data_IF_977031826477
#
_entry.id   IF_977031826477
#
_cell.length_a   1.000
_cell.length_b   1.000
_cell.length_c   1.000
_cell.angle_alpha   90.00
_cell.angle_beta   90.00
_cell.angle_gamma   90.00
#
_symmetry.space_group_name_H-M   'P 1'
#
loop_
_entity.id
_entity.type
_entity.pdbx_description
1 polymer ?
#
# COMPACT_ATOMS: atom_id res chain seq x y z
N UNK A 1 22.58 -15.69 -0.13
CA UNK A 1 21.49 -14.96 0.25
C UNK A 1 20.18 -15.27 0.02
N UNK A 2 19.18 -15.51 0.96
CA UNK A 2 17.57 -16.03 0.83
C UNK A 2 16.91 -15.09 -0.47
N UNK A 3 16.46 -15.81 -1.49
CA UNK A 3 15.52 -15.44 -1.89
C UNK A 3 14.47 -14.93 -1.94
N UNK A 4 13.58 -13.76 -1.65
CA UNK A 4 12.69 -13.13 -1.25
C UNK A 4 11.26 -14.09 -1.97
N UNK A 5 10.57 -14.50 -1.05
CA UNK A 5 9.36 -15.28 -2.23
C UNK A 5 8.11 -14.44 -1.55
N UNK A 6 6.66 -14.79 -1.73
CA UNK A 6 5.51 -13.99 -2.17
C UNK A 6 5.35 -12.70 -3.14
N UNK A 7 4.76 -12.00 -2.80
CA UNK A 7 4.49 -10.67 -4.05
C UNK A 7 5.29 -9.21 -3.58
N UNK A 8 6.37 -9.00 -4.44
CA UNK A 8 7.56 -8.05 -4.46
C UNK A 8 7.41 -6.83 -5.00
N UNK A 9 6.64 -5.54 -4.09
CA UNK A 9 6.83 -4.15 -4.84
C UNK A 9 8.13 -3.57 -5.10
N UNK A 10 8.15 -3.56 -6.61
CA UNK A 10 9.75 -2.60 -7.67
C UNK A 10 9.11 -1.51 -7.50
N UNK A 11 8.14 -0.87 -7.76
CA UNK A 11 7.43 0.20 -8.27
C UNK A 11 5.92 0.48 -7.57
N UNK A 12 6.41 1.89 -6.73
CA UNK A 12 5.42 2.18 -5.38
C UNK A 12 5.32 3.36 -4.33
N UNK A 13 4.94 3.22 -3.49
CA UNK A 13 5.02 4.55 -2.54
C UNK A 13 6.23 3.60 -1.83
N UNK A 14 6.99 4.14 -1.14
CA UNK A 14 8.28 4.15 0.14
C UNK A 14 7.55 4.42 1.33
N UNK A 15 7.85 3.73 2.29
CA UNK A 15 7.86 4.28 4.02
C UNK A 15 8.16 5.61 4.01
N UNK A 16 6.63 6.12 4.75
CA UNK A 16 6.53 7.60 5.03
C UNK A 16 6.01 8.46 3.53
N UNK A 17 5.82 8.07 2.96
CA UNK A 17 5.52 8.61 1.80
C UNK A 17 4.04 9.26 1.37
N UNK A 18 3.69 10.21 1.45
CA UNK A 18 2.25 11.34 1.29
C UNK A 18 2.05 11.56 -0.06
N UNK A 19 0.94 10.93 -0.57
CA UNK A 19 0.55 10.75 -1.72
C UNK A 19 -0.38 11.79 -1.89
N UNK A 20 -0.55 12.39 -3.20
CA UNK A 20 -1.25 13.69 -3.54
C UNK A 20 -2.87 13.26 -3.55
N UNK A 21 -3.69 14.20 -2.58
CA UNK A 21 -5.00 13.74 -2.99
C UNK A 21 -5.97 14.45 -4.09
N UNK A 22 -6.98 14.29 -4.49
CA UNK A 22 -7.71 14.62 -5.72
C UNK A 22 -8.55 15.76 -4.89
N UNK A 23 -9.76 16.41 -6.17
CA UNK A 23 -10.10 17.41 -5.55
C UNK A 23 -11.93 16.79 -4.28
N UNK A 24 -11.74 15.26 -4.38
CA UNK A 24 -12.75 14.59 -3.83
C UNK A 24 -12.14 14.05 -2.48
N UNK A 25 -10.73 14.62 -2.08
CA UNK A 25 -10.00 14.24 -0.94
C UNK A 25 -9.63 12.94 -0.85
N UNK A 26 -9.58 12.42 -2.00
CA UNK A 26 -9.04 10.97 -2.31
C UNK A 26 -7.43 10.56 -3.05
N UNK A 27 -7.06 9.47 -2.94
CA UNK A 27 -5.28 9.45 -3.23
C UNK A 27 -5.61 8.26 -4.44
N UNK A 28 -4.48 7.67 -4.93
CA UNK A 28 -4.57 6.98 -5.51
C UNK A 28 -2.84 6.15 -6.05
N UNK A 29 -2.80 5.03 -5.76
CA UNK A 29 -1.49 4.13 -5.19
C UNK A 29 -1.06 3.24 -6.75
N UNK A 30 -0.83 3.23 -7.49
CA UNK A 30 -0.43 2.73 -8.51
C UNK A 30 0.93 2.04 -7.63
N UNK A 31 0.92 0.42 -8.16
CA UNK A 31 1.91 -0.41 -7.35
C UNK A 31 2.42 -1.95 -9.22
N UNK A 32 3.89 -1.46 -8.83
CA UNK A 32 4.38 -3.15 -9.56
C UNK A 32 5.31 -3.79 -9.03
N UNK A 33 5.75 -4.59 -9.31
CA UNK A 33 6.51 -5.78 -9.26
C UNK A 33 6.43 -6.94 -9.89
N UNK A 34 6.97 -8.00 -8.80
CA UNK A 34 6.98 -9.64 -8.97
C UNK A 34 6.45 -10.32 -7.94
N UNK A 35 6.61 -11.49 -8.65
CA UNK A 35 5.64 -12.58 -7.19
C UNK A 35 6.64 -13.53 -7.92
N UNK A 36 7.08 -14.44 -6.55
CA UNK A 36 7.83 -15.99 -6.35
C UNK A 36 6.98 -16.44 -5.48
N UNK A 37 6.62 -17.69 -5.85
CA UNK A 37 6.39 -18.96 -4.86
C UNK A 37 6.63 -20.56 -5.95
N UNK A 38 6.62 -21.22 -4.99
CA UNK A 38 6.27 -22.82 -5.93
C UNK A 38 5.32 -22.62 -6.89
N UNK A 39 4.48 -22.23 -6.20
CA UNK A 39 2.86 -22.36 -6.88
C UNK A 39 1.97 -20.81 -7.51
N UNK A 40 1.78 -21.31 -8.90
CA UNK A 40 1.21 -19.47 -9.35
C UNK A 40 -0.03 -19.25 -8.26
N UNK A 41 -0.40 -18.34 -8.54
CA UNK A 41 -1.00 -17.46 -7.70
C UNK A 41 -1.34 -15.70 -7.83
N UNK A 42 -2.55 -15.41 -7.77
CA UNK A 42 -3.21 -14.15 -8.19
C UNK A 42 -2.61 -13.36 -6.88
N UNK A 43 -1.88 -11.99 -7.46
CA UNK A 43 -1.11 -11.29 -6.26
C UNK A 43 -2.42 -10.68 -5.91
N UNK A 44 -2.25 -9.80 -4.80
CA UNK A 44 -3.29 -9.33 -3.97
C UNK A 44 -3.06 -8.52 -2.92
N UNK A 45 -3.55 -6.87 -3.08
CA UNK A 45 -2.68 -6.05 -1.98
C UNK A 45 -4.18 -5.36 -1.17
N UNK A 46 -3.66 -5.03 0.02
CA UNK A 46 -4.69 -4.15 1.16
C UNK A 46 -4.58 -2.84 1.44
N UNK A 47 -4.91 -2.00 2.07
CA UNK A 47 -4.53 -0.45 2.62
C UNK A 47 -5.20 -0.81 4.21
N UNK A 48 -4.76 -0.96 4.90
CA UNK A 48 -5.23 -1.03 6.17
C UNK A 48 -4.75 0.43 6.91
N UNK A 49 -5.36 0.84 8.41
CA UNK A 49 -4.92 1.68 9.43
C UNK A 49 -3.24 0.71 9.89
N UNK A 50 -2.24 1.86 10.19
CA UNK A 50 -1.12 1.20 10.63
C UNK A 50 -0.85 0.96 12.09
N UNK A 51 -1.59 1.20 13.19
CA UNK A 51 -1.92 1.10 14.18
C UNK A 51 -2.64 -0.28 14.79
N UNK A 52 -4.12 -0.26 13.99
CA UNK A 52 -4.91 -1.21 14.61
C UNK A 52 -4.94 -2.37 13.26
N UNK A 53 -4.62 -2.58 11.90
CA UNK A 53 -4.39 -3.14 11.21
C UNK A 53 -5.59 -3.48 10.22
N UNK A 54 -6.79 -2.34 11.01
CA UNK A 54 -7.82 -3.19 10.06
C UNK A 54 -8.03 -2.34 8.83
N UNK A 55 -9.10 -2.68 7.94
CA UNK A 55 -8.75 -2.41 6.43
C UNK A 55 -10.00 -0.93 6.01
N UNK A 56 -8.78 -0.38 5.69
CA UNK A 56 -9.50 1.04 5.35
C UNK A 56 -10.64 1.00 5.07
N UNK A 57 -10.97 0.34 4.34
CA UNK A 57 -12.16 0.40 3.58
C UNK A 57 -12.71 -1.14 2.62
N UNK A 58 -13.72 -1.38 2.60
CA UNK A 58 -13.58 -3.16 2.09
C UNK A 58 -13.77 -3.12 0.33
N UNK A 59 -13.60 -2.47 0.05
CA UNK A 59 -12.62 -2.01 -1.47
C UNK A 59 -11.34 -1.81 -1.30
N UNK A 60 -10.68 -1.64 -0.21
CA UNK A 60 -9.01 -1.86 0.40
C UNK A 60 -8.59 -3.03 1.03
N UNK A 61 -9.68 -3.56 0.83
CA UNK A 61 -8.81 -5.05 1.16
C UNK A 61 -9.12 -6.03 0.65
N UNK A 62 -7.71 -6.68 0.69
CA UNK A 62 -7.27 -7.94 -0.24
C UNK A 62 -7.87 -7.75 -1.76
N UNK A 63 -7.51 -7.04 -2.64
CA UNK A 63 -7.85 -7.10 -4.02
C UNK A 63 -7.26 -7.43 -4.87
N UNK A 64 -7.48 -7.79 -5.99
CA UNK A 64 -6.72 -8.79 -6.89
C UNK A 64 -6.10 -8.15 -7.69
N UNK A 65 -4.98 -8.02 -8.45
CA UNK A 65 -4.52 -7.20 -9.42
C UNK A 65 -3.82 -8.04 -10.53
N UNK A 66 -4.26 -7.35 -11.71
CA UNK A 66 -3.60 -8.18 -12.47
C UNK A 66 -2.24 -8.84 -12.58
N UNK A 67 -1.90 -10.28 -12.81
CA UNK A 67 -1.10 -11.07 -11.81
C UNK A 67 -0.26 -11.77 -14.08
N UNK A 68 0.52 -11.60 -13.95
CA UNK A 68 0.95 -12.34 -15.17
C UNK A 68 1.80 -13.68 -15.20
N UNK A 69 1.67 -14.86 -15.95
CA UNK A 69 2.21 -15.68 -15.69
C UNK A 69 3.86 -15.45 -15.75
N UNK A 70 4.83 -14.99 -16.39
CA UNK A 70 5.86 -14.52 -16.45
C UNK A 70 6.69 -14.08 -14.77
N UNK A 71 5.62 -14.11 -14.33
CA UNK A 71 6.11 -13.59 -12.83
C UNK A 71 5.94 -11.78 -12.40
N UNK A 72 5.77 -11.46 -13.48
CA UNK A 72 5.45 -9.73 -13.12
C UNK A 72 3.61 -9.55 -12.47
N UNK A 73 3.68 -8.41 -12.18
CA UNK A 73 1.71 -7.92 -11.95
C UNK A 73 2.01 -6.13 -11.42
N UNK A 74 1.29 -5.71 -11.83
CA UNK A 74 0.35 -4.48 -12.11
C UNK A 74 -0.44 -4.11 -11.51
N UNK A 75 -0.86 -2.82 -10.79
CA UNK A 75 -2.39 -2.72 -10.07
C UNK A 75 -2.47 -1.20 -9.55
N UNK A 76 -3.11 -1.11 -8.98
CA UNK A 76 -3.93 0.09 -8.24
C UNK A 76 -4.48 -0.07 -7.58
N UNK A 77 -4.25 0.51 -6.46
CA UNK A 77 -5.44 1.23 -5.27
C UNK A 77 -6.19 2.28 -5.34
N UNK A 78 -7.21 2.55 -5.79
CA UNK A 78 -7.99 3.67 -6.14
C UNK A 78 -9.01 4.32 -5.05
N UNK A 79 -9.35 5.28 -5.18
CA UNK A 79 -10.75 6.01 -3.82
C UNK A 79 -9.68 5.67 -2.60
N UNK A 80 -8.55 6.07 -1.92
CA UNK A 80 -7.99 6.12 -0.81
C UNK A 80 -7.94 7.15 -0.09
N UNK A 81 -9.38 7.24 1.02
CA UNK A 81 -9.62 8.54 1.77
C UNK A 81 -8.24 9.35 2.26
N UNK A 82 -8.26 10.60 1.86
CA UNK A 82 -7.33 11.25 2.51
C UNK A 82 -7.23 11.09 4.26
N UNK A 83 -5.92 11.21 4.98
CA UNK A 83 -5.52 10.76 5.97
C UNK A 83 -4.13 9.63 6.07
N UNK A 84 -4.13 8.89 7.12
CA UNK A 84 -3.11 7.88 7.62
C UNK A 84 -3.33 8.11 8.79
N UNK A 85 -1.85 7.61 9.29
CA UNK A 85 -0.90 6.53 8.85
C UNK A 85 -2.14 5.20 8.00
N UNK A 86 -1.72 4.97 6.99
CA UNK A 86 -2.18 3.57 6.29
C UNK A 86 -0.88 2.80 6.21
N UNK A 87 -0.95 1.32 6.27
CA UNK A 87 0.27 -0.11 5.89
C UNK A 87 -0.21 -0.51 4.76
N UNK A 88 0.13 -0.39 3.98
CA UNK A 88 0.37 -1.20 2.39
C UNK A 88 0.47 -2.18 3.02
N UNK A 89 0.21 -3.26 2.13
CA UNK A 89 0.54 -5.33 2.52
C UNK A 89 0.25 -5.73 1.00
N UNK A 90 1.23 -6.80 0.74
CA UNK A 90 0.48 -7.79 -0.13
C UNK A 90 1.01 -8.78 0.12
N UNK A 91 0.13 -9.53 -0.99
CA UNK A 91 0.37 -11.42 -0.80
C UNK A 91 0.13 -12.04 -2.37
N UNK A 92 0.49 -13.05 -2.12
CA UNK A 92 0.33 -14.12 -3.32
C UNK A 92 -0.77 -14.83 -2.63
N UNK A 93 -2.03 -15.27 -3.31
CA UNK A 93 -2.71 -16.11 -2.90
C UNK A 93 -2.73 -17.20 -3.68
N UNK A 94 -2.48 -18.22 -3.71
CA UNK A 94 -1.81 -19.37 -4.72
C UNK A 94 -3.23 -20.14 -4.76
N UNK A 95 -3.43 -20.95 -6.36
CA UNK A 95 -4.54 -21.34 -6.06
C UNK A 95 -5.48 -22.88 -5.88
N UNK A 96 -4.12 -23.50 -4.94
CA UNK A 96 -4.65 -24.27 -4.09
C UNK A 96 -5.04 -23.98 -2.59
N UNK A 97 -4.76 -22.67 -2.64
CA UNK A 97 -5.71 -21.69 -1.23
C UNK A 97 -6.45 -20.68 -1.85
N UNK A 98 -8.01 -21.23 -2.29
CA UNK A 98 -8.81 -20.50 -2.29
C UNK A 98 -9.39 -19.17 -1.47
N UNK A 99 -9.22 -19.85 0.15
CA UNK A 99 -9.62 -18.62 1.05
C UNK A 99 -8.19 -17.70 1.14
N UNK A 100 -6.99 -17.64 0.90
CA UNK A 100 -6.08 -16.50 0.80
C UNK A 100 -5.75 -17.06 2.63
N UNK A 101 -6.52 -17.58 3.58
CA UNK A 101 -5.68 -17.78 5.06
C UNK A 101 -4.33 -18.69 4.62
N UNK A 102 -2.63 -17.98 5.22
CA UNK A 102 -2.09 -18.26 5.35
C UNK A 102 -1.09 -18.02 3.45
N UNK A 103 -1.27 -17.64 3.28
CA UNK A 103 -0.96 -17.12 1.75
C UNK A 103 0.48 -16.39 1.74
N UNK A 104 1.17 -16.76 0.86
CA UNK A 104 2.59 -16.03 1.01
C UNK A 104 2.48 -14.47 1.15
N UNK A 105 3.25 -14.15 2.18
CA UNK A 105 3.09 -12.92 2.82
C UNK A 105 3.52 -12.29 1.79
N UNK A 106 3.85 -11.14 1.11
CA UNK A 106 4.85 -10.26 0.24
C UNK A 106 5.67 -8.78 1.06
N UNK A 107 5.81 -8.02 0.25
CA UNK A 107 6.32 -6.71 1.11
C UNK A 107 5.49 -6.02 1.90
N UNK A 108 5.60 -5.36 2.25
CA UNK A 108 4.54 -4.29 3.26
C UNK A 108 5.13 -2.65 3.46
N UNK A 109 4.35 -1.73 2.71
CA UNK A 109 4.97 -0.11 3.30
C UNK A 109 4.33 0.40 4.53
N UNK A 110 4.75 1.00 5.34
CA UNK A 110 4.73 1.41 6.86
C UNK A 110 4.09 2.86 6.08
N UNK A 111 3.30 3.63 7.58
CA UNK A 111 3.65 4.96 7.76
C UNK A 111 3.29 5.98 6.53
N UNK A 112 2.12 5.30 5.35
CA UNK A 112 1.76 6.21 4.19
C UNK A 112 0.56 7.03 4.64
N UNK A 113 0.70 8.40 3.89
CA UNK A 113 -0.64 9.20 3.90
C UNK A 113 -1.05 9.41 2.85
N UNK A 114 -2.49 9.72 2.58
CA UNK A 114 -3.39 10.61 1.34
C UNK A 114 -3.35 12.01 1.97
N UNK A 115 -2.81 13.42 0.93
CA UNK A 115 -2.88 14.75 1.37
C UNK A 115 -2.06 15.50 0.51
N UNK A 116 -1.66 17.12 1.00
CA UNK A 116 -1.27 17.69 0.21
C UNK A 116 -0.47 18.22 1.37
N UNK A 117 0.79 18.39 0.75
CA UNK A 117 2.39 19.16 1.05
C UNK A 117 2.58 19.96 1.19
N UNK A 118 2.13 20.91 1.99
CA UNK A 118 2.41 22.30 2.40
C UNK A 118 3.86 22.36 2.59
N UNK A 119 4.51 23.12 2.11
CA UNK A 119 6.01 23.66 2.41
C UNK A 119 6.28 25.05 2.51
N UNK A 120 6.66 25.78 4.06
CA UNK A 120 6.36 26.81 3.76
C UNK A 120 8.19 26.43 3.93
N UNK A 121 8.73 27.90 3.36
CA UNK A 121 9.97 27.92 3.35
C UNK A 121 10.49 29.40 3.19
N UNK A 122 10.96 29.98 3.96
CA UNK A 122 11.52 31.50 4.95
C UNK A 122 12.60 31.61 5.92
N UNK A 123 12.30 32.71 6.16
CA UNK A 123 14.36 33.04 6.76
C UNK A 123 14.02 32.60 8.31
N UNK A 124 15.04 32.43 8.56
CA UNK A 124 15.72 32.04 9.99
C UNK A 124 14.76 31.69 11.25
N UNK A 125 13.95 31.54 11.35
CA UNK A 125 12.86 31.68 12.51
C UNK A 125 11.31 31.03 12.02
N UNK A 126 11.08 30.66 10.93
CA UNK A 126 10.35 29.50 10.70
C UNK A 126 9.60 28.51 11.49
N UNK A 127 9.04 28.26 12.22
CA UNK A 127 8.45 27.22 12.80
C UNK A 127 7.10 26.70 12.33
N UNK A 128 6.98 25.23 12.69
CA UNK A 128 5.73 24.73 11.81
C UNK A 128 5.30 23.60 12.91
N UNK A 129 4.42 23.41 13.69
CA UNK A 129 4.00 22.05 14.21
C UNK A 129 2.73 22.12 13.71
N UNK A 130 2.92 20.33 13.58
CA UNK A 130 1.72 19.50 13.59
C UNK A 130 1.29 18.83 14.89
N UNK A 131 -0.14 18.69 14.99
CA UNK A 131 -0.43 17.67 16.26
C UNK A 131 -0.95 16.52 15.84
N UNK A 132 -0.39 15.89 15.82
CA UNK A 132 -0.36 14.12 15.61
C UNK A 132 -1.39 13.95 14.56
N UNK A 133 -1.22 12.68 14.76
CA UNK A 133 -2.81 11.95 13.84
C UNK A 133 -3.92 12.78 14.28
N UNK A 134 -5.04 12.74 13.44
CA UNK A 134 -6.02 13.56 13.54
C UNK A 134 -6.93 12.37 12.77
N UNK A 135 -8.00 11.83 13.55
CA UNK A 135 -8.86 10.72 12.97
C UNK A 135 -10.63 12.22 13.08
N UNK A 136 -11.01 12.00 11.71
CA UNK A 136 -12.37 12.79 11.38
C UNK A 136 -13.67 11.76 11.78
#
# INVERSE_FOLDING_TARGET
MAEQIGAIIEQGPEDWQIVQQDERGEGRIGLEGRWRFETPGQVEVRLVWEDTGVAVAASLDWQAVPTAADGTWKGALEHIPAGGLYRLETRLRTADNPAGEWSPRGDMRHFLGVGDLWVIAGQSNSAGYGRGPYED
#
